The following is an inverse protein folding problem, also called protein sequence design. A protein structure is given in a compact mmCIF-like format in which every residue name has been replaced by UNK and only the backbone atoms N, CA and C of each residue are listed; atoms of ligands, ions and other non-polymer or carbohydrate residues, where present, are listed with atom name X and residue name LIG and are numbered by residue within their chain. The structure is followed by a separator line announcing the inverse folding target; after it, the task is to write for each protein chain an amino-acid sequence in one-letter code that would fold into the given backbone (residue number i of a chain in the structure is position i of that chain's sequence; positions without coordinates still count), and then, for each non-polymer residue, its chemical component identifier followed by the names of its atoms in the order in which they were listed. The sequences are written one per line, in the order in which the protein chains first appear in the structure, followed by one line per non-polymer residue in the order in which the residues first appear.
data_IF_038552860665
#
_entry.id   IF_038552860665
#
_cell.length_a   1.000
_cell.length_b   1.000
_cell.length_c   1.000
_cell.angle_alpha   90.00
_cell.angle_beta   90.00
_cell.angle_gamma   90.00
#
_symmetry.space_group_name_H-M   'P 1'
#
loop_
_entity.id
_entity.type
_entity.pdbx_description
1 polymer ?
#
# COMPACT_ATOMS: atom_id res chain seq x y z
N UNK A 1 -19.94 -0.67 16.31
CA UNK A 1 -19.22 -1.68 16.62
C UNK A 1 -17.98 -0.58 17.16
N UNK A 2 -16.60 -1.20 17.87
CA UNK A 2 -15.31 -0.40 18.20
C UNK A 2 -14.36 -1.38 17.08
N UNK A 3 -13.75 -0.29 16.19
CA UNK A 3 -12.65 -0.59 15.66
C UNK A 3 -11.41 -0.09 15.83
N UNK A 4 -11.40 0.46 17.35
CA UNK A 4 -10.11 1.38 17.34
C UNK A 4 -8.32 0.08 17.60
N UNK A 5 -8.61 -1.20 17.53
CA UNK A 5 -7.56 -1.70 17.00
C UNK A 5 -7.11 -1.68 15.68
N UNK A 6 -8.41 -1.85 15.03
CA UNK A 6 -7.96 -2.07 13.20
C UNK A 6 -7.88 -0.96 13.12
N UNK A 7 -8.38 0.98 13.63
CA UNK A 7 -7.34 1.88 13.41
C UNK A 7 -6.07 2.02 13.91
N UNK A 8 -5.58 1.55 15.16
CA UNK A 8 -4.54 1.67 15.25
C UNK A 8 -3.61 0.85 14.36
N UNK A 9 -3.54 -0.26 14.28
CA UNK A 9 -2.74 -1.04 13.04
C UNK A 9 -3.07 -0.39 11.50
N UNK A 10 -4.34 0.62 11.42
CA UNK A 10 -3.89 0.67 10.09
C UNK A 10 -3.01 2.09 9.94
N UNK A 11 -2.75 2.80 11.25
CA UNK A 11 -1.93 4.08 12.00
C UNK A 11 -0.72 3.64 11.35
N UNK A 12 -0.36 2.39 12.26
CA UNK A 12 0.84 1.68 11.93
C UNK A 12 1.27 1.58 10.19
N UNK A 13 0.85 1.02 9.76
CA UNK A 13 0.98 0.26 8.75
C UNK A 13 0.87 1.55 7.83
N UNK A 14 0.06 2.80 7.77
CA UNK A 14 0.36 3.91 7.00
C UNK A 14 1.51 4.55 6.97
N UNK A 15 1.96 4.58 8.52
CA UNK A 15 3.24 4.74 8.51
C UNK A 15 4.82 4.16 8.03
N UNK A 16 4.28 2.79 7.63
CA UNK A 16 5.81 2.38 7.43
C UNK A 16 5.42 2.23 5.52
N UNK A 17 3.95 2.15 5.74
CA UNK A 17 4.06 2.63 3.89
C UNK A 17 4.95 4.44 3.56
N UNK A 18 4.68 5.10 4.20
CA UNK A 18 4.97 6.99 4.30
C UNK A 18 6.41 6.28 4.39
N UNK A 19 7.19 5.64 4.79
CA UNK A 19 8.56 4.89 4.96
C UNK A 19 9.11 4.75 3.85
N UNK A 20 8.25 3.48 3.12
CA UNK A 20 8.47 2.95 1.89
C UNK A 20 8.63 3.79 0.81
N UNK A 21 7.77 4.86 1.02
CA UNK A 21 7.51 5.95 -0.18
C UNK A 21 8.83 6.95 -0.45
N UNK A 22 9.20 7.33 0.87
CA UNK A 22 10.17 8.57 1.35
C UNK A 22 11.14 7.53 0.95
N UNK A 23 11.71 6.26 0.49
CA UNK A 23 12.92 5.79 0.29
C UNK A 23 12.92 6.58 -1.33
N UNK A 24 11.80 6.58 -2.36
CA UNK A 24 11.56 6.75 -3.50
C UNK A 24 12.08 8.09 -3.80
N UNK A 25 11.83 9.08 -2.32
CA UNK A 25 11.70 10.71 -2.91
C UNK A 25 13.32 11.38 -3.01
N UNK A 26 13.39 11.82 -4.20
CA UNK A 26 14.92 12.29 -4.70
C UNK A 26 15.60 11.47 -5.12
N UNK A 27 15.34 9.80 -5.48
CA UNK A 27 15.71 8.91 -6.49
C UNK A 27 15.23 9.16 -7.98
N UNK A 28 16.11 8.46 -8.97
CA UNK A 28 15.47 8.81 -9.88
C UNK A 28 14.58 7.14 -10.00
N UNK A 29 13.37 7.81 -10.45
CA UNK A 29 12.02 6.27 -10.53
C UNK A 29 11.48 6.19 -11.84
N UNK A 30 11.40 4.90 -12.30
CA UNK A 30 10.88 4.41 -13.37
C UNK A 30 9.06 4.31 -13.64
N UNK A 31 8.86 5.72 -13.91
CA UNK A 31 7.47 5.24 -14.03
C UNK A 31 6.43 4.86 -15.39
N UNK A 32 5.61 4.30 -14.52
CA UNK A 32 4.87 3.45 -16.16
C UNK A 32 3.69 4.13 -16.23
N UNK A 33 3.21 4.19 -17.45
CA UNK A 33 1.91 4.76 -17.82
C UNK A 33 0.84 3.62 -18.24
N UNK A 34 -0.06 3.56 -16.83
CA UNK A 34 -1.41 2.56 -17.03
C UNK A 34 -2.45 2.92 -18.32
N UNK A 35 -3.20 2.25 -18.29
CA UNK A 35 -3.92 1.73 -19.97
C UNK A 35 -4.77 2.90 -19.82
N UNK A 36 -5.69 3.24 -18.62
CA UNK A 36 -6.14 4.57 -18.17
C UNK A 36 -5.36 5.80 -18.65
N UNK A 37 -3.80 6.05 -18.41
CA UNK A 37 -3.46 6.86 -18.83
C UNK A 37 -2.70 7.58 -17.47
N UNK A 38 -3.13 7.29 -16.26
CA UNK A 38 -2.25 7.53 -15.16
C UNK A 38 -1.04 7.07 -14.81
N UNK A 39 -0.03 7.42 -13.81
CA UNK A 39 0.96 7.06 -13.52
C UNK A 39 1.01 6.18 -12.66
N UNK A 40 2.16 4.96 -12.58
CA UNK A 40 2.10 4.35 -10.88
C UNK A 40 3.70 4.24 -11.86
N UNK A 41 4.90 4.21 -10.05
CA UNK A 41 6.03 3.77 -10.28
C UNK A 41 6.04 2.52 -9.64
N UNK A 42 7.30 2.39 -9.58
CA UNK A 42 7.43 1.16 -8.59
C UNK A 42 7.65 1.26 -7.02
N UNK A 43 7.36 2.53 -6.76
CA UNK A 43 7.54 2.78 -5.37
C UNK A 43 5.78 2.41 -4.78
N UNK A 44 5.24 3.07 -5.62
CA UNK A 44 3.52 3.06 -5.65
C UNK A 44 3.12 1.71 -5.68
N UNK A 45 3.42 0.59 -6.26
CA UNK A 45 3.56 -1.12 -6.44
C UNK A 45 3.78 -1.24 -4.79
N UNK A 46 5.43 -0.79 -4.42
CA UNK A 46 5.71 -1.39 -3.16
C UNK A 46 5.11 -1.38 -2.15
N UNK A 47 4.70 -0.01 -2.35
CA UNK A 47 3.78 0.54 -1.19
C UNK A 47 2.57 -0.24 -1.02
N UNK A 48 1.65 -0.71 -1.81
CA UNK A 48 0.64 -1.75 -1.57
C UNK A 48 0.87 -2.82 -1.50
N UNK A 49 2.08 -3.64 -2.08
CA UNK A 49 2.11 -5.09 -1.65
C UNK A 49 2.80 -4.83 0.05
N UNK A 50 3.20 -3.84 0.70
CA UNK A 50 3.61 -3.87 2.07
C UNK A 50 2.46 -4.08 2.62
N UNK A 51 1.48 -3.04 2.44
CA UNK A 51 0.10 -3.00 2.81
C UNK A 51 -0.75 -3.96 2.59
N UNK A 52 -0.92 -4.58 1.51
CA UNK A 52 -1.52 -5.98 1.35
C UNK A 52 -1.07 -7.01 2.14
N UNK A 53 0.31 -7.31 2.62
CA UNK A 53 1.25 -8.32 3.41
C UNK A 53 0.56 -8.09 4.48
N UNK A 54 0.70 -6.66 5.38
CA UNK A 54 0.45 -6.32 6.41
C UNK A 54 -0.98 -7.05 7.12
N UNK A 55 -2.00 -6.42 6.34
CA UNK A 55 -3.10 -6.75 6.30
C UNK A 55 -3.43 -8.31 6.38
N UNK A 56 -2.52 -9.47 5.28
CA UNK A 56 -3.12 -10.14 5.35
C UNK A 56 -2.65 -11.33 6.57
N UNK A 57 -1.36 -10.70 7.08
CA UNK A 57 -0.65 -11.26 7.96
C UNK A 57 -1.15 -11.44 9.64
N UNK A 58 -2.45 -9.76 9.51
CA UNK A 58 -2.72 -9.54 11.09
C UNK A 58 -4.46 -9.53 10.45
N UNK A 59 -4.94 -10.40 9.75
CA UNK A 59 -5.93 -10.63 9.79
C UNK A 59 -6.62 -11.43 8.44
N UNK A 60 -6.46 -12.34 8.52
CA UNK A 60 -5.92 -13.81 7.52
C UNK A 60 -7.69 -13.57 6.61
N UNK A 61 -8.23 -13.36 7.65
CA UNK A 61 -9.92 -13.28 7.28
C UNK A 61 -10.60 -11.53 6.12
N UNK A 62 -9.51 -10.81 6.07
CA UNK A 62 -9.79 -9.58 5.76
C UNK A 62 -9.47 -9.31 3.98
N UNK A 63 -10.42 -8.80 3.24
CA UNK A 63 -9.93 -9.08 1.89
C UNK A 63 -9.40 -7.00 2.03
N UNK A 64 -8.61 -7.32 0.96
CA UNK A 64 -8.10 -6.26 0.62
C UNK A 64 -8.23 -5.77 -0.87
N UNK A 65 -8.65 -4.23 -1.10
CA UNK A 65 -8.97 -3.87 -2.30
C UNK A 65 -8.36 -2.77 -2.57
N UNK A 66 -6.81 -2.86 -3.32
CA UNK A 66 -5.82 -1.76 -3.79
C UNK A 66 -6.15 -1.51 -5.29
N UNK A 67 -5.50 -0.26 -5.77
CA UNK A 67 -5.70 0.07 -7.02
C UNK A 67 -4.58 -0.94 -8.00
N UNK A 68 -3.81 -1.27 -7.53
CA UNK A 68 -2.67 -1.94 -9.05
C UNK A 68 -2.98 -3.43 -8.93
N UNK A 69 -3.01 -4.03 -7.64
CA UNK A 69 -3.24 -5.42 -7.60
C UNK A 69 -4.89 -5.97 -7.48
N UNK A 70 -6.17 -4.93 -7.01
CA UNK A 70 -7.08 -5.18 -7.21
C UNK A 70 -7.90 -5.88 -5.83
N UNK A 71 -8.83 -6.70 -5.66
CA UNK A 71 -9.22 -7.18 -4.86
C UNK A 71 -8.44 -8.84 -4.63
N UNK A 72 -7.86 -9.22 -3.47
CA UNK A 72 -7.55 -10.27 -3.10
C UNK A 72 -9.04 -11.10 -1.60
#
# INVERSE_FOLDING_TARGET
MDHSAELAFAIEVAKEGGERALRGFGTTLTPERKSDGTWVTEVDKAVETLIRRRIADAYPNHNFLGEEEGLT
#
